data_IF_124214237434
#
_entry.id   IF_124214237434
#
_cell.length_a   1.000
_cell.length_b   1.000
_cell.length_c   1.000
_cell.angle_alpha   90.00
_cell.angle_beta   90.00
_cell.angle_gamma   90.00
#
_symmetry.space_group_name_H-M   'P 1'
#
loop_
_entity.id
_entity.type
_entity.pdbx_description
1 polymer ?
#
# COMPACT_ATOMS: atom_id res chain seq x y z
N UNK A 1 19.92 27.85 -15.85
CA UNK A 1 18.31 28.20 -15.95
C UNK A 1 17.49 27.19 -16.31
N UNK A 2 17.92 26.91 -17.84
CA UNK A 2 16.96 25.21 -18.29
C UNK A 2 17.37 24.10 -17.43
N UNK A 3 18.05 24.11 -16.66
CA UNK A 3 17.94 22.73 -15.96
C UNK A 3 16.57 23.01 -14.75
N UNK A 4 16.64 24.43 -13.99
CA UNK A 4 15.53 24.57 -12.99
C UNK A 4 14.10 24.42 -13.83
N UNK A 5 14.41 25.22 -14.95
CA UNK A 5 12.92 24.77 -16.00
C UNK A 5 12.52 23.41 -15.82
N UNK A 6 13.47 22.25 -16.46
CA UNK A 6 12.80 20.90 -16.56
C UNK A 6 12.80 20.21 -15.59
N UNK A 7 13.19 20.78 -14.28
CA UNK A 7 13.19 20.36 -12.87
C UNK A 7 12.02 20.86 -12.55
N UNK A 8 11.33 22.38 -12.61
CA UNK A 8 10.21 22.79 -12.33
C UNK A 8 8.72 21.97 -13.03
N UNK A 9 9.04 22.12 -14.63
CA UNK A 9 8.15 21.54 -15.72
C UNK A 9 7.92 20.24 -14.95
N UNK A 10 8.91 19.22 -15.01
CA UNK A 10 9.12 17.87 -15.05
C UNK A 10 7.80 17.29 -13.65
N UNK A 11 8.57 18.35 -12.00
CA UNK A 11 7.90 18.46 -11.06
C UNK A 11 6.34 18.90 -11.22
N UNK A 12 5.95 19.93 -11.67
CA UNK A 12 4.44 20.51 -11.91
C UNK A 12 4.03 19.08 -12.71
N UNK A 13 4.65 18.83 -13.73
CA UNK A 13 3.60 17.50 -14.43
C UNK A 13 3.57 16.30 -13.72
N UNK A 14 4.38 16.14 -13.05
CA UNK A 14 4.53 15.09 -12.19
C UNK A 14 3.24 15.20 -10.67
N UNK A 15 3.09 16.65 -11.03
CA UNK A 15 1.88 16.84 -9.49
C UNK A 15 0.78 16.90 -9.99
N UNK A 16 0.53 16.81 -10.86
CA UNK A 16 -0.84 16.48 -11.99
C UNK A 16 -1.14 15.76 -12.93
N UNK A 17 -0.29 14.37 -13.30
CA UNK A 17 -0.25 13.63 -13.52
C UNK A 17 0.07 12.16 -12.84
N UNK A 18 -0.88 11.32 -12.09
CA UNK A 18 0.09 9.95 -11.28
C UNK A 18 0.88 8.97 -12.29
N UNK A 19 0.30 8.94 -13.80
CA UNK A 19 0.87 8.28 -14.70
C UNK A 19 1.11 8.86 -15.85
N UNK A 20 1.75 8.50 -16.40
CA UNK A 20 2.63 9.13 -17.94
C UNK A 20 3.59 8.11 -18.69
N UNK A 21 3.13 7.87 -20.13
CA UNK A 21 3.92 7.41 -21.12
C UNK A 21 5.51 8.01 -21.67
N UNK A 22 6.50 7.69 -21.52
CA UNK A 22 6.86 8.33 -22.06
C UNK A 22 8.08 7.32 -23.03
N UNK A 23 8.71 7.23 -24.19
CA UNK A 23 9.07 6.65 -25.21
C UNK A 23 9.05 5.04 -24.96
N UNK A 24 8.74 4.10 -24.29
CA UNK A 24 8.54 2.70 -24.52
C UNK A 24 8.01 2.48 -23.28
N UNK A 25 8.08 3.43 -22.44
CA UNK A 25 7.64 3.03 -20.70
C UNK A 25 6.54 3.36 -20.41
N UNK A 26 5.78 2.70 -19.70
CA UNK A 26 4.69 3.75 -18.66
C UNK A 26 5.19 3.86 -17.47
N UNK A 27 5.12 5.18 -16.78
CA UNK A 27 5.56 5.53 -15.35
C UNK A 27 4.79 5.53 -14.57
N UNK A 28 4.48 4.99 -13.30
CA UNK A 28 3.36 5.66 -12.42
C UNK A 28 4.38 6.36 -11.28
N UNK A 29 3.97 7.16 -10.83
CA UNK A 29 4.49 8.14 -9.92
C UNK A 29 3.63 8.86 -9.02
N UNK A 30 4.03 8.54 -7.27
CA UNK A 30 3.18 8.99 -6.09
C UNK A 30 4.72 9.69 -5.33
N UNK A 31 3.96 10.11 -4.73
CA UNK A 31 4.90 11.09 -3.38
C UNK A 31 4.24 10.82 -1.67
N UNK A 32 5.21 10.80 -1.49
CA UNK A 32 4.87 10.70 0.36
C UNK A 32 5.91 11.26 0.98
N UNK A 33 5.54 12.52 1.35
CA UNK A 33 6.28 13.54 2.57
C UNK A 33 7.75 14.06 1.45
N UNK A 34 9.00 13.48 2.00
CA UNK A 34 10.22 13.76 1.07
C UNK A 34 10.27 12.28 0.32
N UNK A 35 9.87 11.51 0.22
CA UNK A 35 10.12 10.12 -0.41
C UNK A 35 9.01 10.51 -1.73
N UNK A 36 9.63 10.20 -3.01
CA UNK A 36 9.74 9.81 -4.13
C UNK A 36 9.59 8.63 -4.68
N UNK A 37 8.13 7.91 -5.28
CA UNK A 37 8.23 6.38 -5.43
C UNK A 37 7.72 6.60 -7.15
N UNK A 38 8.49 5.55 -7.92
CA UNK A 38 8.51 5.34 -9.38
C UNK A 38 7.90 3.97 -9.33
N UNK A 39 7.29 3.53 -10.37
CA UNK A 39 7.50 2.50 -11.02
C UNK A 39 7.16 2.51 -12.56
N UNK A 40 7.97 2.03 -13.21
CA UNK A 40 8.15 1.29 -15.07
C UNK A 40 7.63 0.22 -15.11
N UNK A 41 7.29 0.34 -16.25
CA UNK A 41 6.92 -1.00 -17.17
C UNK A 41 6.94 -0.34 -18.66
N UNK A 42 6.79 -1.60 -18.92
CA UNK A 42 6.89 -1.19 -21.05
C UNK A 42 5.66 -0.81 -21.43
N UNK A 43 5.60 -0.37 -22.34
CA UNK A 43 4.34 0.37 -22.37
C UNK A 43 3.19 -0.52 -23.15
N UNK A 44 3.51 -1.88 -23.59
CA UNK A 44 2.20 -2.63 -23.68
C UNK A 44 2.05 -3.07 -22.46
N UNK A 45 2.29 -2.99 -21.04
CA UNK A 45 1.58 -3.62 -19.79
C UNK A 45 0.86 -2.15 -19.33
N UNK A 46 -0.26 -2.88 -18.51
CA UNK A 46 -1.39 -2.24 -17.92
C UNK A 46 -0.84 -0.76 -17.27
N UNK A 47 -1.40 0.09 -17.74
CA UNK A 47 -1.15 1.31 -16.56
C UNK A 47 -2.17 1.63 -15.56
N UNK A 48 -3.23 1.12 -15.53
CA UNK A 48 -3.63 0.71 -14.41
C UNK A 48 -3.03 0.31 -13.26
N UNK A 49 -2.97 -1.05 -13.48
CA UNK A 49 -2.16 -2.05 -12.69
C UNK A 49 -0.91 -1.59 -12.31
N UNK A 50 -0.17 -1.04 -13.01
CA UNK A 50 1.32 -0.57 -12.29
C UNK A 50 1.00 0.91 -11.36
N UNK A 51 -0.53 1.35 -11.50
CA UNK A 51 -0.91 2.67 -10.59
C UNK A 51 -1.27 1.66 -9.37
N UNK A 52 -1.57 0.81 -9.49
CA UNK A 52 -2.06 -0.29 -8.39
C UNK A 52 -0.99 -0.93 -7.56
N UNK A 53 0.27 -1.22 -8.46
CA UNK A 53 0.96 -1.21 -7.80
C UNK A 53 2.04 -0.68 -6.87
N UNK A 54 2.10 0.75 -7.51
CA UNK A 54 2.24 2.00 -6.53
C UNK A 54 1.77 2.63 -5.55
N UNK A 55 0.62 2.38 -5.78
CA UNK A 55 -0.62 2.70 -4.50
C UNK A 55 -0.17 1.26 -3.24
N UNK A 56 -0.08 0.01 -3.71
CA UNK A 56 -0.51 -0.89 -2.69
C UNK A 56 0.94 -1.17 -2.16
N UNK A 57 2.14 -0.42 -2.55
CA UNK A 57 3.55 -0.23 -1.92
C UNK A 57 3.40 0.83 -1.33
N UNK A 58 2.66 1.81 -1.14
CA UNK A 58 2.50 3.05 -0.46
C UNK A 58 1.65 2.79 0.65
N UNK A 59 0.52 2.03 0.59
CA UNK A 59 0.13 1.10 1.61
C UNK A 59 0.53 0.01 2.42
N UNK A 60 1.38 -0.50 1.93
CA UNK A 60 2.50 -1.66 2.74
C UNK A 60 3.44 -0.95 3.59
N UNK A 61 3.82 0.07 2.91
CA UNK A 61 5.02 1.49 3.32
C UNK A 61 4.20 2.28 4.81
N UNK A 62 3.26 2.84 4.64
CA UNK A 62 2.27 3.43 5.82
C UNK A 62 1.79 2.63 6.64
N UNK A 63 1.66 0.85 6.23
CA UNK A 63 1.26 0.36 7.42
C UNK A 63 2.78 -0.38 8.32
N UNK A 64 3.93 -0.81 7.39
CA UNK A 64 5.17 -1.03 8.14
C UNK A 64 5.72 0.31 9.02
N UNK A 65 5.57 1.62 8.67
CA UNK A 65 5.95 2.58 8.99
C UNK A 65 5.14 3.36 10.29
N UNK A 66 4.13 2.90 10.43
CA UNK A 66 3.15 3.56 11.30
C UNK A 66 3.09 4.56 11.02
N UNK A 67 2.36 4.62 9.36
CA UNK A 67 2.12 6.27 8.76
C UNK A 67 3.30 7.42 9.40
N UNK A 68 4.03 7.20 9.66
CA UNK A 68 5.30 8.23 9.78
C UNK A 68 6.05 7.80 8.82
N UNK A 69 6.04 8.26 7.19
CA UNK A 69 6.92 7.56 6.07
C UNK A 69 7.67 8.37 5.90
N UNK A 70 9.55 8.84 6.43
CA UNK A 70 9.81 9.52 5.85
C UNK A 70 11.59 8.89 5.24
N UNK A 71 11.74 9.09 4.59
CA UNK A 71 13.30 8.72 3.80
C UNK A 71 13.93 8.15 4.95
N UNK A 72 14.60 8.76 6.07
CA UNK A 72 15.49 8.12 7.07
C UNK A 72 15.02 6.71 7.19
N UNK A 73 13.65 6.52 7.62
CA UNK A 73 13.04 5.32 7.95
C UNK A 73 12.98 4.49 7.19
N UNK A 74 12.61 4.26 5.40
CA UNK A 74 12.59 3.59 4.63
C UNK A 74 14.08 2.88 4.45
N UNK A 75 15.27 4.14 4.28
CA UNK A 75 16.68 4.07 4.40
C UNK A 75 17.10 2.61 5.57
N UNK A 76 16.99 3.37 6.58
CA UNK A 76 17.16 1.94 7.59
C UNK A 76 16.17 0.66 7.86
N UNK A 77 15.51 0.80 7.01
CA UNK A 77 14.42 -0.53 6.71
C UNK A 77 14.29 -1.09 5.46
N UNK A 78 15.68 -0.72 4.24
CA UNK A 78 15.42 -1.05 2.97
C UNK A 78 15.02 -2.34 2.83
N UNK A 79 15.85 -3.49 3.46
CA UNK A 79 16.06 -4.70 3.32
C UNK A 79 14.23 -5.15 3.19
N UNK A 80 13.30 -4.70 4.62
CA UNK A 80 12.14 -5.24 4.42
C UNK A 80 11.20 -4.47 3.28
N UNK A 81 11.42 -3.40 3.16
CA UNK A 81 10.95 -2.74 1.89
C UNK A 81 11.08 -3.48 0.86
N UNK A 82 12.34 -4.34 0.29
CA UNK A 82 12.80 -5.21 -0.79
C UNK A 82 11.83 -6.12 -0.62
N UNK A 83 11.97 -7.02 0.53
CA UNK A 83 10.98 -8.19 1.01
C UNK A 83 9.22 -8.09 0.68
N UNK A 84 8.89 -6.63 1.05
CA UNK A 84 7.16 -6.26 0.58
C UNK A 84 7.07 -6.08 -0.55
N UNK A 85 8.45 -5.87 -1.77
CA UNK A 85 8.20 -5.29 -3.23
C UNK A 85 8.31 -6.61 -3.52
N UNK A 86 8.71 -7.76 -3.33
CA UNK A 86 8.99 -9.52 -3.57
C UNK A 86 7.70 -10.08 -3.31
N UNK A 87 6.89 -10.01 -2.29
CA UNK A 87 5.78 -10.59 -2.45
C UNK A 87 4.50 -9.46 -3.90
N UNK A 88 4.74 -8.16 -3.78
CA UNK A 88 4.16 -7.71 -5.13
C UNK A 88 4.46 -7.98 -5.98
N UNK A 89 5.76 -8.05 -6.82
CA UNK A 89 5.98 -8.89 -7.86
C UNK A 89 7.30 -9.71 -7.90
N UNK A 90 7.33 -10.40 -8.13
CA UNK A 90 7.96 -11.44 -8.58
C UNK A 90 8.45 -11.98 -10.19
N UNK A 91 9.47 -11.42 -10.44
CA UNK A 91 10.24 -12.02 -11.47
C UNK A 91 9.40 -11.11 -12.85
N UNK A 92 8.84 -9.82 -12.55
CA UNK A 92 8.29 -8.61 -13.40
C UNK A 92 6.31 -9.37 -13.49
N UNK A 93 6.16 -10.21 -12.78
CA UNK A 93 4.90 -10.53 -12.31
C UNK A 93 4.46 -9.48 -11.73
N UNK A 94 2.98 -9.46 -11.27
CA UNK A 94 2.06 -8.98 -9.98
C UNK A 94 1.68 -10.20 -9.94
N UNK A 95 1.91 -10.45 -8.47
CA UNK A 95 1.78 -11.59 -7.58
C UNK A 95 0.45 -11.25 -6.58
N UNK A 96 0.71 -10.15 -6.43
CA UNK A 96 -0.42 -9.89 -4.67
C UNK A 96 -0.20 -7.98 -4.72
N UNK A 97 -1.67 -7.53 -5.05
CA UNK A 97 -2.33 -6.29 -4.91
C UNK A 97 -2.97 -5.79 -3.70
N UNK A 98 -3.00 -7.36 -2.44
CA UNK A 98 -4.01 -6.93 -1.62
C UNK A 98 -2.84 -6.35 -0.06
N UNK A 99 -2.63 -4.96 0.45
CA UNK A 99 -1.57 -4.81 1.13
C UNK A 99 -1.54 -5.43 2.43
N UNK A 100 -2.85 -6.13 2.68
CA UNK A 100 -2.94 -6.67 4.68
C UNK A 100 -2.44 -7.92 4.23
N UNK A 101 -3.04 -8.79 3.28
CA UNK A 101 -2.33 -9.86 2.45
C UNK A 101 -0.53 -10.14 2.96
N UNK A 102 -0.22 -8.83 1.68
CA UNK A 102 1.24 -8.75 1.50
C UNK A 102 1.77 -8.54 2.68
N UNK A 103 1.90 -7.90 3.60
CA UNK A 103 1.86 -7.33 5.42
C UNK A 103 1.82 -8.88 6.19
N UNK A 104 0.95 -9.76 6.08
CA UNK A 104 0.69 -10.08 6.86
C UNK A 104 1.53 -12.37 6.57
N UNK A 105 2.15 -11.97 5.20
CA UNK A 105 2.93 -13.00 4.94
C UNK A 105 4.29 -12.43 4.63
N UNK A 106 4.32 -11.20 4.79
CA UNK A 106 5.88 -10.89 5.15
C UNK A 106 6.47 -10.77 6.55
N UNK A 107 5.07 -10.98 7.35
CA UNK A 107 5.40 -11.18 9.15
C UNK A 107 5.28 -12.69 9.43
N UNK A 108 5.45 -13.52 8.31
CA UNK A 108 4.91 -14.97 8.74
C UNK A 108 3.88 -15.29 9.60
N UNK A 109 3.22 -14.15 9.75
CA UNK A 109 1.73 -14.94 10.00
C UNK A 109 0.78 -15.71 9.01
N UNK A 110 0.59 -16.75 9.60
CA UNK A 110 -0.29 -17.77 9.23
C UNK A 110 -1.41 -16.69 8.42
N UNK A 111 -2.25 -16.80 7.02
CA UNK A 111 -2.94 -15.66 6.86
C UNK A 111 -4.41 -16.00 7.37
N UNK A 112 -4.58 -17.45 7.54
CA UNK A 112 -5.70 -18.20 8.43
C UNK A 112 -5.69 -17.59 10.26
N UNK A 113 -5.27 -17.23 10.68
CA UNK A 113 -4.59 -16.56 12.28
C UNK A 113 -5.42 -15.59 12.27
N UNK A 114 -4.88 -14.84 11.16
CA UNK A 114 -5.29 -13.03 11.04
C UNK A 114 -7.06 -13.15 10.64
N UNK A 115 -7.52 -13.66 10.14
CA UNK A 115 -9.13 -14.21 9.89
C UNK A 115 -9.68 -13.98 10.60
N UNK A 116 -9.16 -15.82 11.38
CA UNK A 116 -9.98 -15.84 13.14
C UNK A 116 -9.90 -14.83 13.84
N UNK A 117 -8.45 -14.16 14.14
CA UNK A 117 -8.58 -12.86 14.91
C UNK A 117 -10.18 -12.06 14.82
N UNK A 118 -10.07 -11.44 13.21
CA UNK A 118 -11.20 -10.41 13.18
C UNK A 118 -12.47 -11.47 13.15
N UNK A 119 -12.38 -12.47 13.15
CA UNK A 119 -13.82 -13.10 13.23
C UNK A 119 -14.16 -13.34 14.34
N UNK A 120 -13.51 -13.02 15.30
CA UNK A 120 -14.01 -13.75 16.79
C UNK A 120 -14.16 -11.97 17.29
N UNK A 121 -13.46 -11.16 16.98
CA UNK A 121 -13.79 -9.71 17.25
C UNK A 121 -15.30 -9.66 17.06
N UNK A 122 -15.71 -9.62 16.28
CA UNK A 122 -17.24 -9.39 15.09
C UNK A 122 -17.88 -10.00 16.35
N UNK A 123 -17.77 -11.14 16.57
CA UNK A 123 -19.02 -12.13 17.40
C UNK A 123 -18.94 -11.67 18.77
N UNK A 124 -17.75 -11.54 19.11
CA UNK A 124 -17.68 -10.98 20.89
C UNK A 124 -18.50 -9.53 20.95
N UNK A 125 -18.11 -8.44 19.93
CA UNK A 125 -19.31 -7.27 19.73
C UNK A 125 -20.71 -7.44 19.71
N UNK A 126 -20.83 -8.95 18.65
CA UNK A 126 -22.36 -8.78 18.56
C UNK A 126 -23.00 -9.46 19.52
N UNK A 127 -22.45 -10.30 20.42
CA UNK A 127 -22.86 -10.94 21.57
C UNK A 127 -23.08 -10.44 22.94
N UNK A 128 -22.12 -9.40 22.79
CA UNK A 128 -21.96 -8.16 24.00
C UNK A 128 -22.95 -7.11 23.89
N UNK A 129 -23.71 -6.86 22.66
CA UNK A 129 -24.65 -5.96 22.34
C UNK A 129 -26.01 -6.64 22.72
N UNK A 130 -25.89 -7.86 22.28
CA UNK A 130 -27.13 -8.59 22.33
C UNK A 130 -27.98 -9.00 23.66
N UNK A 131 -26.84 -9.57 24.82
CA UNK A 131 -27.09 -9.09 26.20
C UNK A 131 -27.48 -8.07 26.86
N UNK A 132 -27.27 -6.89 26.69
CA UNK A 132 -27.51 -5.61 27.30
C UNK A 132 -28.84 -4.92 26.86
N UNK A 133 -29.58 -6.08 25.75
CA UNK A 133 -31.36 -5.45 25.09
C UNK A 133 -31.73 -6.17 25.81
N UNK A 134 -31.31 -7.75 26.55
CA UNK A 134 -32.87 -8.74 27.17
C UNK A 134 -33.07 -8.26 28.64
N UNK A 135 -32.36 -7.61 28.89
CA UNK A 135 -32.38 -6.91 30.86
C UNK A 135 -33.07 -5.62 30.84
N UNK A 136 -33.39 -4.88 29.70
CA UNK A 136 -34.46 -3.26 29.57
C UNK A 136 -35.91 -4.29 29.94
N UNK A 137 -36.17 -5.11 29.15
CA UNK A 137 -37.56 -5.67 28.76
C UNK A 137 -38.32 -6.16 30.34
N UNK A 138 -37.55 -6.40 31.47
CA UNK A 138 -38.37 -7.45 32.31
C UNK A 138 -38.44 -6.44 33.72
N UNK A 139 -38.16 -5.51 33.78
CA UNK A 139 -38.73 -4.57 34.71
C UNK A 139 -39.83 -3.46 34.40
N UNK A 140 -41.37 -3.69 34.28
CA UNK A 140 -42.29 -3.11 34.31
C UNK A 140 -43.53 -3.70 34.86
#
# INVERSE_FOLDING_TARGET
>A
MIVNILKKKIFIFLKIAEIFSYSRFNIAFKTLNDVYLYALAEFEENEVLLSQVLQCILECLNTFSKKQVNKELILENFESLILIIDEIINQGIVVNIEPNTIIARFNMVDCDELLQSQGVLKQTIQSSNAAQVNNAASGA
#
